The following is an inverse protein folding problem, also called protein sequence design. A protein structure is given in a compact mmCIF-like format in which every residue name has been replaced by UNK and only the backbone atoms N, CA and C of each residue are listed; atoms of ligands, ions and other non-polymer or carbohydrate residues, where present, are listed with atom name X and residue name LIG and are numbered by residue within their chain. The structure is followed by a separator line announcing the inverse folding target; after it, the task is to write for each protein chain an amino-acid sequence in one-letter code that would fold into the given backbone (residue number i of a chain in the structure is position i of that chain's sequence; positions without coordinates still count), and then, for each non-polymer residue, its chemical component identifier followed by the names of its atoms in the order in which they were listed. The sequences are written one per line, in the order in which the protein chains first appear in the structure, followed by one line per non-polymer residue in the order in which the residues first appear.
data_IF_322810113422
#
_entry.id   IF_322810113422
#
_cell.length_a   1.000
_cell.length_b   1.000
_cell.length_c   1.000
_cell.angle_alpha   90.00
_cell.angle_beta   90.00
_cell.angle_gamma   90.00
#
_symmetry.space_group_name_H-M   'P 1'
#
loop_
_entity.id
_entity.type
_entity.pdbx_description
1 polymer ?
#
# COMPACT_ATOMS: atom_id res chain seq x y z
N UNK A 1 -28.84 54.02 48.52
CA UNK A 1 -28.80 54.56 47.28
C UNK A 1 -27.49 53.83 46.72
N UNK A 2 -27.39 53.33 45.65
CA UNK A 2 -26.97 53.17 44.14
C UNK A 2 -25.67 53.55 44.61
N UNK A 3 -24.48 53.03 43.69
CA UNK A 3 -24.61 52.22 42.30
C UNK A 3 -23.62 51.18 42.52
N UNK A 4 -23.85 50.12 41.32
CA UNK A 4 -23.04 49.10 40.85
C UNK A 4 -21.32 49.36 40.78
N UNK A 5 -20.50 48.58 40.61
CA UNK A 5 -19.11 48.50 39.81
C UNK A 5 -19.01 46.96 39.25
N UNK A 6 -19.65 46.58 37.82
CA UNK A 6 -19.19 45.60 36.68
C UNK A 6 -17.83 45.78 36.97
N UNK A 7 -17.18 44.08 37.07
CA UNK A 7 -16.16 44.01 36.43
C UNK A 7 -16.03 42.14 36.59
N UNK A 8 -15.77 41.77 34.96
CA UNK A 8 -14.76 40.69 34.45
C UNK A 8 -15.41 39.80 34.70
N UNK A 9 -16.55 39.31 33.80
CA UNK A 9 -16.48 37.69 34.05
C UNK A 9 -15.74 37.43 32.61
N UNK A 10 -14.31 37.02 32.85
CA UNK A 10 -13.65 36.32 32.02
C UNK A 10 -14.07 34.79 31.82
N UNK A 11 -14.69 34.83 30.88
CA UNK A 11 -15.38 33.17 30.61
C UNK A 11 -14.36 32.53 30.05
N UNK A 12 -13.16 31.56 30.36
CA UNK A 12 -12.06 31.53 29.60
C UNK A 12 -12.70 29.82 30.02
N UNK A 13 -13.07 29.96 28.88
CA UNK A 13 -14.06 28.48 28.10
C UNK A 13 -12.42 27.75 27.54
N UNK A 14 -11.45 27.44 28.14
CA UNK A 14 -10.40 26.56 27.84
C UNK A 14 -11.34 25.19 27.80
N UNK A 15 -12.03 25.01 26.64
CA UNK A 15 -11.83 23.70 26.54
C UNK A 15 -10.89 23.27 25.49
N UNK A 16 -10.34 23.16 26.05
CA UNK A 16 -9.02 21.89 25.30
C UNK A 16 -9.58 20.96 24.63
N UNK A 17 -9.89 20.99 23.34
CA UNK A 17 -10.48 19.97 22.72
C UNK A 17 -8.37 19.34 22.61
N UNK A 18 -8.85 18.02 23.49
CA UNK A 18 -7.59 17.48 23.25
C UNK A 18 -6.73 17.36 22.40
N UNK A 19 -5.13 17.69 22.59
CA UNK A 19 -4.36 18.59 20.98
C UNK A 19 -4.05 16.61 20.84
N UNK A 20 -3.90 15.35 21.65
CA UNK A 20 -4.54 14.06 21.44
C UNK A 20 -4.99 13.42 20.54
N UNK A 21 -6.62 13.92 20.45
CA UNK A 21 -7.53 13.57 19.13
C UNK A 21 -7.25 14.33 17.62
N UNK A 22 -6.58 15.19 17.68
CA UNK A 22 -5.59 15.15 16.41
C UNK A 22 -5.20 14.05 15.64
N UNK A 23 -5.80 13.35 14.19
CA UNK A 23 -5.27 12.60 13.70
C UNK A 23 -3.75 12.51 13.58
N UNK A 24 -3.22 11.68 13.75
CA UNK A 24 -1.32 11.57 13.49
C UNK A 24 -0.86 12.19 12.32
N UNK A 25 -1.42 12.24 10.82
CA UNK A 25 -0.89 13.30 10.21
C UNK A 25 -0.99 15.18 10.22
N UNK A 26 -1.74 15.67 10.86
CA UNK A 26 -2.02 16.84 11.71
C UNK A 26 -1.18 16.99 12.66
N UNK A 27 -0.45 15.89 13.48
CA UNK A 27 0.51 15.83 14.63
C UNK A 27 1.72 16.07 14.02
N UNK A 28 2.55 16.12 13.02
CA UNK A 28 3.85 16.20 12.49
C UNK A 28 3.97 16.39 10.97
N UNK A 29 5.45 16.49 10.67
CA UNK A 29 5.74 16.39 9.02
C UNK A 29 5.67 15.43 8.33
N UNK A 30 5.20 15.11 7.19
CA UNK A 30 4.95 13.99 6.45
C UNK A 30 6.32 13.15 6.60
N UNK A 31 6.10 11.64 6.37
CA UNK A 31 7.15 11.14 6.79
C UNK A 31 7.93 11.23 5.54
N UNK A 32 9.46 10.44 5.81
CA UNK A 32 10.58 10.65 4.87
C UNK A 32 10.39 10.07 3.13
N UNK A 33 9.13 9.10 3.40
CA UNK A 33 9.32 8.00 2.45
C UNK A 33 7.73 8.55 1.44
N UNK A 34 6.84 9.60 2.27
CA UNK A 34 6.33 10.52 1.56
C UNK A 34 6.47 11.44 0.13
N UNK A 35 5.56 11.58 -0.87
CA UNK A 35 6.67 12.37 -2.10
C UNK A 35 5.62 13.92 -1.60
N UNK A 36 4.66 13.77 -0.68
CA UNK A 36 4.47 14.76 -0.43
C UNK A 36 3.24 15.62 -1.83
N UNK A 37 2.66 14.11 -2.50
CA UNK A 37 1.70 14.47 -3.38
C UNK A 37 0.71 14.31 -3.08
N UNK A 38 0.23 15.92 -1.95
CA UNK A 38 -1.38 15.71 -1.39
C UNK A 38 -2.56 16.46 -2.48
N UNK A 39 -3.13 16.12 -2.84
CA UNK A 39 -3.77 17.18 -3.86
C UNK A 39 -4.89 18.23 -2.53
N UNK A 40 -4.47 19.25 -2.07
CA UNK A 40 -5.63 20.30 -1.54
C UNK A 40 -7.14 20.54 -1.73
N UNK A 41 -7.49 19.65 -2.27
CA UNK A 41 -8.96 19.62 -2.83
C UNK A 41 -9.51 17.89 -2.12
N UNK A 42 -8.51 17.35 -1.43
CA UNK A 42 -9.17 15.81 -1.07
C UNK A 42 -9.53 16.17 -0.02
N UNK A 43 -10.79 15.57 0.44
CA UNK A 43 -11.77 16.06 1.72
C UNK A 43 -10.56 15.56 2.87
N UNK A 44 -10.46 16.11 3.59
CA UNK A 44 -9.51 15.45 4.80
C UNK A 44 -9.70 14.31 5.81
N UNK A 45 -10.87 13.85 5.23
CA UNK A 45 -10.83 12.20 5.49
C UNK A 45 -10.62 11.47 4.79
N UNK A 46 -9.93 11.91 3.57
CA UNK A 46 -9.29 10.90 2.01
C UNK A 46 -7.91 11.29 2.01
N UNK A 47 -7.50 12.53 2.53
CA UNK A 47 -6.37 12.69 2.70
C UNK A 47 -5.16 10.98 2.89
N UNK A 48 -4.34 11.24 1.89
CA UNK A 48 -3.24 9.28 1.60
C UNK A 48 -1.48 9.93 1.77
N UNK A 49 -1.04 9.61 2.60
CA UNK A 49 -0.19 9.81 2.09
C UNK A 49 0.50 8.77 1.39
N UNK A 50 1.20 9.12 -0.04
CA UNK A 50 1.81 7.91 -1.01
C UNK A 50 3.49 7.96 -1.33
N UNK A 51 4.04 6.93 -1.60
CA UNK A 51 5.04 7.25 -2.10
C UNK A 51 5.39 7.20 -3.56
N UNK A 52 4.44 7.85 -4.46
CA UNK A 52 4.37 7.30 -5.81
C UNK A 52 6.28 7.66 -6.36
N UNK A 53 7.32 7.97 -6.01
CA UNK A 53 8.65 8.58 -5.80
C UNK A 53 9.58 6.80 -6.09
N UNK A 54 8.95 6.06 -4.95
CA UNK A 54 9.09 4.78 -4.71
C UNK A 54 7.91 3.91 -5.31
N UNK A 55 7.17 3.91 -6.44
CA UNK A 55 6.28 3.23 -6.65
C UNK A 55 7.41 2.12 -7.72
N UNK A 56 7.03 0.88 -7.93
CA UNK A 56 7.49 -0.76 -8.74
C UNK A 56 6.59 -0.84 -9.63
N UNK A 57 6.49 -0.70 -10.79
CA UNK A 57 6.17 -1.63 -11.67
C UNK A 57 6.54 -2.78 -11.73
N UNK A 58 5.76 -3.80 -12.03
CA UNK A 58 6.27 -5.18 -12.17
C UNK A 58 5.18 -5.86 -13.77
N UNK A 59 6.03 -5.78 -14.67
CA UNK A 59 5.25 -6.26 -15.87
C UNK A 59 5.06 -8.06 -15.55
N UNK A 60 4.08 -8.11 -15.58
CA UNK A 60 3.96 -9.73 -16.17
C UNK A 60 3.21 -10.28 -17.67
N UNK A 61 4.69 -10.59 -18.28
CA UNK A 61 4.58 -10.68 -19.63
C UNK A 61 4.22 -12.15 -19.73
N UNK A 62 3.29 -13.07 -18.63
CA UNK A 62 2.92 -14.31 -19.36
C UNK A 62 1.36 -14.10 -19.03
N UNK A 63 0.69 -13.07 -18.56
CA UNK A 63 -0.40 -13.08 -17.66
C UNK A 63 -1.49 -12.80 -19.16
N UNK A 64 -2.42 -12.61 -19.94
CA UNK A 64 -3.28 -12.25 -20.49
C UNK A 64 -3.63 -10.93 -20.38
N UNK A 65 -3.06 -10.03 -21.73
CA UNK A 65 -2.71 -8.86 -21.75
C UNK A 65 -3.88 -8.32 -21.79
N UNK A 66 -4.05 -6.58 -20.72
CA UNK A 66 -4.98 -5.70 -20.68
C UNK A 66 -5.48 -4.99 -22.32
N UNK A 67 -6.70 -4.67 -21.95
CA UNK A 67 -7.05 -3.81 -23.72
C UNK A 67 -6.95 -2.12 -22.58
N UNK A 68 -6.81 -1.29 -23.55
CA UNK A 68 -6.67 0.09 -23.25
C UNK A 68 -8.54 0.36 -23.48
N UNK A 69 -8.86 1.34 -22.53
CA UNK A 69 -10.19 2.18 -22.87
C UNK A 69 -10.09 2.89 -24.12
N UNK A 70 -8.82 2.94 -24.88
CA UNK A 70 -9.22 3.79 -26.36
C UNK A 70 -9.69 3.50 -27.23
N UNK A 71 -11.08 3.77 -27.95
CA UNK A 71 -11.42 3.76 -29.15
C UNK A 71 -10.96 4.71 -30.50
N UNK A 72 -10.89 4.04 -31.57
CA UNK A 72 -11.45 2.54 -32.17
C UNK A 72 -9.74 1.96 -31.46
N UNK A 73 -10.32 0.41 -31.24
CA UNK A 73 -9.28 -0.50 -30.68
C UNK A 73 -8.13 -1.22 -31.89
N UNK A 74 -6.83 -0.81 -31.77
CA UNK A 74 -5.86 -1.24 -32.58
C UNK A 74 -5.49 -2.33 -31.29
N UNK A 75 -4.25 -3.15 -32.46
CA UNK A 75 -3.08 -4.25 -31.58
C UNK A 75 -2.33 -3.79 -30.41
N UNK A 76 -1.77 -2.55 -30.55
CA UNK A 76 -1.12 -1.53 -29.94
C UNK A 76 -2.07 -0.97 -28.44
N UNK A 77 -3.50 -1.17 -28.31
CA UNK A 77 -4.44 -1.21 -27.38
C UNK A 77 -4.13 -2.49 -26.03
N UNK A 78 -3.29 -3.53 -26.46
CA UNK A 78 -3.11 -4.67 -25.75
C UNK A 78 -1.64 -4.98 -24.68
N UNK A 79 -1.45 -4.48 -23.80
CA UNK A 79 -0.81 -4.24 -23.18
C UNK A 79 -0.22 -5.68 -21.56
N UNK A 80 0.63 -6.15 -21.71
CA UNK A 80 0.92 -6.86 -20.11
C UNK A 80 0.62 -6.36 -19.06
N UNK A 81 -0.28 -6.88 -18.11
CA UNK A 81 -1.10 -6.44 -17.07
C UNK A 81 0.19 -5.99 -15.87
N UNK A 82 0.39 -4.60 -15.31
CA UNK A 82 1.14 -4.21 -14.57
C UNK A 82 0.60 -4.86 -13.02
N UNK A 83 1.93 -4.72 -12.22
CA UNK A 83 1.62 -4.76 -10.54
C UNK A 83 2.35 -3.62 -10.23
N UNK A 84 1.56 -2.54 -9.70
CA UNK A 84 2.05 -1.56 -8.81
C UNK A 84 2.56 -1.63 -7.36
N UNK A 85 3.53 -2.02 -7.32
CA UNK A 85 4.08 -1.96 -5.29
C UNK A 85 4.47 -0.30 -5.16
N UNK A 86 3.47 0.09 -4.04
CA UNK A 86 3.97 1.25 -3.09
C UNK A 86 3.53 1.16 -1.56
N UNK A 87 4.21 2.63 -1.09
CA UNK A 87 3.50 2.64 -0.26
C UNK A 87 2.61 3.92 0.34
N UNK A 88 1.82 3.27 0.81
CA UNK A 88 0.34 4.25 1.41
C UNK A 88 0.23 4.29 2.77
N UNK A 89 -0.41 5.18 3.29
CA UNK A 89 -0.63 5.25 4.27
C UNK A 89 -1.97 6.41 4.85
N UNK A 90 -3.29 5.51 5.18
CA UNK A 90 -4.43 6.43 5.12
C UNK A 90 -4.52 7.24 6.37
N UNK A 91 -5.00 7.83 6.58
CA UNK A 91 -5.73 9.17 7.46
C UNK A 91 -5.33 8.68 9.12
N UNK A 92 -6.34 7.38 9.38
CA UNK A 92 -6.50 6.20 10.25
C UNK A 92 -5.85 5.42 10.68
N UNK A 93 -4.74 5.33 9.79
CA UNK A 93 -3.98 3.95 10.13
C UNK A 93 -2.44 5.14 11.09
N UNK A 94 -2.16 3.98 11.88
CA UNK A 94 -0.96 4.45 12.72
C UNK A 94 0.63 3.65 12.00
N UNK A 95 0.31 2.72 10.72
CA UNK A 95 1.78 2.95 10.39
C UNK A 95 1.07 2.80 9.07
N UNK A 96 2.52 2.91 7.64
CA UNK A 96 2.19 2.57 6.40
C UNK A 96 2.02 1.46 6.30
N UNK A 97 1.52 1.28 4.99
CA UNK A 97 1.24 -0.14 4.78
C UNK A 97 2.12 -0.14 3.19
N UNK A 98 2.21 -1.88 2.83
CA UNK A 98 2.74 -1.49 1.32
C UNK A 98 1.67 -2.37 0.38
N UNK A 99 1.27 -1.53 -0.22
CA UNK A 99 0.15 -1.72 -1.25
C UNK A 99 0.85 -2.41 -2.48
N UNK A 100 -0.20 -3.35 -3.44
CA UNK A 100 0.25 -4.17 -4.33
C UNK A 100 -1.31 -3.41 -4.94
N UNK A 101 -0.93 -3.10 -6.29
CA UNK A 101 -2.73 -2.86 -6.80
C UNK A 101 -2.29 -3.62 -8.22
N UNK A 102 -3.16 -3.62 -9.04
CA UNK A 102 -3.70 -4.00 -10.50
C UNK A 102 -3.77 -5.16 -10.71
N UNK A 103 -4.27 -6.21 -9.20
CA UNK A 103 -4.74 -7.95 -8.80
C UNK A 103 -5.28 -7.94 -10.01
N UNK A 104 -5.29 -9.49 -10.71
CA UNK A 104 -6.36 -9.94 -11.63
C UNK A 104 -7.63 -10.40 -11.03
N UNK A 105 -9.04 -10.32 -11.35
CA UNK A 105 -9.78 -11.30 -10.94
C UNK A 105 -10.66 -10.02 -9.88
N UNK A 106 -10.97 -8.82 -10.31
CA UNK A 106 -11.45 -7.50 -9.95
C UNK A 106 -11.67 -6.95 -8.08
N UNK A 107 -10.09 -7.92 -7.65
CA UNK A 107 -9.36 -7.29 -6.36
C UNK A 107 -8.59 -6.09 -7.04
N UNK A 108 -9.00 -4.97 -6.28
CA UNK A 108 -8.56 -3.50 -6.91
C UNK A 108 -7.16 -3.42 -5.93
N UNK A 109 -7.02 -4.05 -5.26
CA UNK A 109 -5.23 -3.60 -4.34
C UNK A 109 -5.07 -4.65 -3.26
N UNK A 110 -4.50 -5.16 -2.90
CA UNK A 110 -3.90 -5.58 -1.44
C UNK A 110 -3.09 -4.96 -0.20
N UNK A 111 -3.44 -4.28 0.73
CA UNK A 111 -2.90 -3.81 1.53
C UNK A 111 -1.98 -4.71 2.91
N UNK A 112 -0.55 -4.50 2.64
CA UNK A 112 0.15 -5.73 3.80
C UNK A 112 0.77 -4.51 4.87
N UNK A 113 0.28 -5.19 6.00
CA UNK A 113 1.50 -4.73 7.03
C UNK A 113 3.57 -4.91 6.39
N UNK A 114 4.27 -3.80 6.75
CA UNK A 114 5.73 -4.32 6.80
C UNK A 114 6.14 -5.50 6.88
N UNK A 115 5.85 -6.37 7.89
CA UNK A 115 6.24 -7.83 7.91
C UNK A 115 5.32 -8.38 7.30
N UNK A 116 4.00 -8.46 7.10
CA UNK A 116 3.25 -9.33 6.24
C UNK A 116 4.35 -9.42 4.56
N UNK A 117 4.70 -8.08 4.42
CA UNK A 117 5.13 -7.95 2.92
C UNK A 117 6.33 -8.94 2.80
N UNK A 118 7.30 -8.10 3.59
CA UNK A 118 8.65 -9.15 4.18
C UNK A 118 8.30 -10.92 3.89
N UNK A 119 7.44 -11.20 4.32
CA UNK A 119 7.18 -12.86 4.58
C UNK A 119 6.28 -13.32 3.03
N UNK A 120 5.58 -12.14 2.37
CA UNK A 120 5.02 -11.93 0.82
C UNK A 120 6.51 -12.85 0.60
N UNK A 121 7.50 -12.07 0.10
CA UNK A 121 8.28 -11.34 -0.06
C UNK A 121 9.40 -12.33 -0.33
N UNK A 122 9.65 -13.06 0.92
CA UNK A 122 10.43 -14.26 0.66
C UNK A 122 10.06 -15.79 0.72
N UNK A 123 8.37 -15.69 0.41
CA UNK A 123 7.70 -17.19 -0.11
C UNK A 123 7.60 -16.98 -1.63
N UNK A 124 7.58 -15.48 -1.99
CA UNK A 124 7.97 -15.70 -3.95
C UNK A 124 9.36 -15.85 -3.83
N UNK A 125 10.18 -14.80 -3.84
CA UNK A 125 12.03 -15.55 -3.39
C UNK A 125 11.95 -17.17 -3.55
N UNK A 126 11.59 -17.74 -2.45
CA UNK A 126 11.46 -19.03 -2.41
C UNK A 126 11.21 -19.78 -3.33
N UNK A 127 9.88 -20.15 -4.10
CA UNK A 127 9.18 -20.36 -5.07
C UNK A 127 10.05 -20.52 -6.24
N UNK A 128 11.04 -19.19 -6.63
CA UNK A 128 11.62 -18.73 -7.51
C UNK A 128 12.47 -19.61 -7.60
N UNK A 129 13.44 -19.78 -6.82
CA UNK A 129 14.51 -20.31 -6.45
C UNK A 129 14.06 -21.83 -6.29
N UNK A 130 13.21 -22.82 -5.95
CA UNK A 130 12.85 -23.58 -6.52
C UNK A 130 12.48 -24.14 -7.94
N UNK A 131 11.35 -23.19 -8.75
CA UNK A 131 11.15 -23.22 -9.85
C UNK A 131 12.81 -23.63 -10.88
N UNK A 132 13.66 -22.60 -10.75
CA UNK A 132 14.75 -22.28 -11.66
C UNK A 132 16.14 -23.72 -10.76
N UNK A 133 15.25 -24.60 -9.94
CA UNK A 133 16.09 -25.45 -9.50
C UNK A 133 17.52 -24.75 -8.79
N UNK A 134 17.29 -24.06 -8.22
CA UNK A 134 18.90 -23.26 -7.16
C UNK A 134 18.56 -24.31 -5.40
N UNK A 135 16.93 -24.54 -5.68
CA UNK A 135 17.10 -25.02 -3.92
C UNK A 135 16.01 -25.82 -4.29
N UNK A 136 16.07 -27.09 -3.33
CA UNK A 136 15.43 -28.23 -3.47
C UNK A 136 14.26 -27.83 -2.87
N UNK A 137 12.94 -28.44 -3.01
CA UNK A 137 11.64 -28.58 -2.18
C UNK A 137 11.91 -29.23 -0.92
N UNK A 138 11.71 -29.00 0.13
CA UNK A 138 11.97 -29.85 1.42
C UNK A 138 10.16 -29.99 1.90
N UNK A 139 9.74 -31.19 1.90
CA UNK A 139 8.47 -31.77 2.74
C UNK A 139 8.33 -31.32 3.80
N UNK A 140 7.74 -30.83 4.83
CA UNK A 140 7.26 -30.47 5.71
C UNK A 140 7.68 -31.90 6.60
N UNK A 141 6.74 -33.20 6.13
CA UNK A 141 7.28 -34.70 6.37
C UNK A 141 8.85 -35.12 6.24
N UNK A 142 9.42 -34.49 5.82
CA UNK A 142 11.15 -34.90 5.54
C UNK A 142 11.11 -35.41 4.64
N UNK A 143 10.42 -35.71 3.57
CA UNK A 143 10.79 -36.36 2.07
C UNK A 143 11.64 -35.61 1.18
N UNK A 144 12.74 -35.33 1.10
CA UNK A 144 13.33 -35.35 0.17
C UNK A 144 12.85 -36.03 -1.44
N UNK A 145 12.19 -35.30 -2.39
CA UNK A 145 12.10 -36.00 -3.53
C UNK A 145 12.82 -35.14 -4.39
N UNK A 146 13.86 -35.86 -5.23
CA UNK A 146 14.78 -35.56 -6.18
C UNK A 146 14.22 -35.55 -7.40
N UNK A 147 14.12 -34.86 -8.12
CA UNK A 147 13.36 -34.47 -9.37
C UNK A 147 14.16 -35.36 -10.29
N UNK A 148 14.58 -36.70 -10.57
CA UNK A 148 15.11 -37.29 -11.45
C UNK A 148 14.72 -38.17 -12.30
N UNK A 149 12.83 -37.82 -12.20
CA UNK A 149 12.18 -38.11 -13.33
C UNK A 149 11.00 -37.45 -13.99
N UNK A 150 11.62 -36.62 -15.01
CA UNK A 150 11.15 -35.98 -16.26
C UNK A 150 11.62 -36.38 -17.07
N UNK A 151 11.16 -37.43 -17.63
CA UNK A 151 11.39 -37.96 -19.00
C UNK A 151 10.79 -37.25 -20.03
N UNK A 152 11.05 -36.64 -21.08
CA UNK A 152 10.84 -36.60 -21.92
C UNK A 152 9.67 -37.49 -22.69
N UNK A 153 8.26 -37.39 -22.95
CA UNK A 153 8.02 -38.18 -23.97
C UNK A 153 7.51 -36.77 -25.26
#
# INVERSE_FOLDING_TARGET
MSYTAASAQIDNTSDSADEDDLPYYLAGPCPPWCDRAHEDTVDDAERLHMSTGLMWEVMLVTEDPVKSDSEPHTLSDYFPPELAVYMDQHVREVSPRIAIDGLPAGRTQLHLLPAEARTVGEALIHLAEVAEGRRTFVDSRGGQKTSDNCVKG
#
